data_IF_074003374076
#
_entry.id   IF_074003374076
#
_cell.length_a   1.000
_cell.length_b   1.000
_cell.length_c   1.000
_cell.angle_alpha   90.00
_cell.angle_beta   90.00
_cell.angle_gamma   90.00
#
_symmetry.space_group_name_H-M   'P 1'
#
loop_
_entity.id
_entity.type
_entity.pdbx_description
1 polymer ?
#
# COMPACT_ATOMS: atom_id res chain seq x y z
N UNK A 1 15.46 -10.92 17.12
CA UNK A 1 14.12 -11.17 16.02
C UNK A 1 14.53 -10.46 14.65
N UNK A 2 14.39 -11.16 13.47
CA UNK A 2 14.64 -9.84 12.53
C UNK A 2 13.61 -9.64 11.78
N UNK A 3 13.72 -8.29 11.55
CA UNK A 3 12.49 -7.45 11.54
C UNK A 3 12.60 -6.70 9.90
N UNK A 4 11.29 -7.51 9.15
CA UNK A 4 10.73 -7.11 7.75
C UNK A 4 9.81 -6.20 7.62
N UNK A 5 9.97 -4.87 6.66
CA UNK A 5 9.75 -3.57 6.81
C UNK A 5 9.09 -3.93 5.26
N UNK A 6 8.05 -3.75 4.99
CA UNK A 6 7.12 -3.49 3.25
C UNK A 6 6.40 -2.22 3.18
N UNK A 7 6.85 -1.77 2.34
CA UNK A 7 6.38 -0.10 2.34
C UNK A 7 5.13 -0.17 0.92
N UNK A 8 4.33 -0.06 1.25
CA UNK A 8 2.85 0.10 0.21
C UNK A 8 2.52 -0.98 0.50
N UNK A 9 1.22 -1.24 0.59
CA UNK A 9 -0.44 -2.06 1.03
C UNK A 9 -0.97 -2.39 -0.37
N UNK A 10 -0.43 -1.76 -1.24
CA UNK A 10 -1.12 -1.98 -2.34
C UNK A 10 -1.16 -3.58 -2.73
N UNK A 11 -1.00 -3.99 -4.23
CA UNK A 11 -0.90 -5.21 -4.78
C UNK A 11 0.10 -6.25 -4.92
N UNK A 12 1.15 -5.43 -5.10
CA UNK A 12 2.57 -5.81 -4.86
C UNK A 12 3.18 -6.31 -3.46
N UNK A 13 2.88 -5.40 -2.76
CA UNK A 13 3.28 -5.60 -1.03
C UNK A 13 2.36 -6.20 -0.33
N UNK A 14 1.17 -6.17 -1.07
CA UNK A 14 0.00 -7.36 -0.04
C UNK A 14 0.28 -9.17 -0.91
N UNK A 15 0.80 -9.26 -1.92
CA UNK A 15 1.22 -9.84 -2.85
C UNK A 15 2.23 -10.83 -1.85
N UNK A 16 3.48 -9.94 -1.48
CA UNK A 16 4.65 -10.21 -0.87
C UNK A 16 4.66 -10.69 0.28
N UNK A 17 3.48 -9.64 1.34
CA UNK A 17 3.03 -10.17 2.12
C UNK A 17 2.76 -11.60 2.61
N UNK A 18 1.80 -11.70 1.77
CA UNK A 18 0.85 -13.01 1.83
C UNK A 18 1.63 -14.56 1.44
N UNK A 19 2.69 -14.07 0.38
CA UNK A 19 3.15 -14.56 -0.08
C UNK A 19 4.87 -15.58 0.98
N UNK A 20 5.05 -14.63 2.10
CA UNK A 20 6.08 -14.93 3.07
C UNK A 20 5.74 -14.75 4.57
N UNK A 21 4.40 -14.97 4.61
CA UNK A 21 3.71 -15.00 6.29
C UNK A 21 3.53 -16.34 6.74
N UNK A 22 3.55 -17.34 5.42
CA UNK A 22 3.24 -18.59 5.34
C UNK A 22 4.56 -19.23 5.91
N UNK A 23 5.74 -18.65 5.07
CA UNK A 23 7.12 -19.47 5.36
C UNK A 23 7.73 -18.91 6.27
N UNK A 24 7.38 -17.62 6.80
CA UNK A 24 8.40 -17.08 7.87
C UNK A 24 8.20 -17.63 8.96
N UNK A 25 9.01 -17.67 10.17
CA UNK A 25 8.43 -18.50 11.71
C UNK A 25 8.56 -17.08 12.07
N UNK A 26 6.80 -17.01 12.76
CA UNK A 26 6.82 -15.79 14.01
C UNK A 26 7.26 -15.36 15.02
N UNK A 27 8.26 -16.43 15.98
CA UNK A 27 9.44 -16.70 16.74
C UNK A 27 10.51 -15.61 16.31
N UNK A 28 11.17 -15.93 14.58
CA UNK A 28 11.89 -15.13 14.20
C UNK A 28 11.72 -14.26 13.61
N UNK A 29 10.45 -13.66 12.97
CA UNK A 29 10.49 -12.67 12.18
C UNK A 29 9.16 -11.91 12.76
N UNK A 30 9.88 -10.52 12.75
CA UNK A 30 8.44 -9.42 13.13
C UNK A 30 8.36 -8.73 11.78
N UNK A 31 7.09 -8.59 11.47
CA UNK A 31 6.68 -8.71 9.91
C UNK A 31 5.88 -6.78 9.97
N UNK A 32 6.46 -5.62 9.53
CA UNK A 32 5.18 -4.35 9.48
C UNK A 32 4.68 -3.87 7.89
N UNK A 33 3.84 -3.83 7.98
CA UNK A 33 3.70 -3.28 6.17
C UNK A 33 3.13 -1.80 6.73
N UNK A 34 3.58 -0.82 5.68
CA UNK A 34 2.90 0.32 6.22
C UNK A 34 2.28 1.28 4.81
N UNK A 35 1.41 1.83 4.79
CA UNK A 35 0.79 2.47 4.05
C UNK A 35 -0.24 3.85 4.19
N UNK A 36 -0.15 4.97 3.18
CA UNK A 36 -0.70 5.87 3.41
C UNK A 36 -2.49 5.78 3.73
N UNK A 37 -2.87 5.23 3.14
CA UNK A 37 -3.98 4.74 2.65
C UNK A 37 -4.99 3.25 3.36
N UNK A 38 -5.90 3.65 4.02
CA UNK A 38 -6.53 2.32 4.39
C UNK A 38 -7.58 1.52 3.32
N UNK A 39 -7.42 1.87 2.12
CA UNK A 39 -8.37 1.50 0.90
C UNK A 39 -7.46 0.80 -0.09
N UNK A 40 -8.12 -0.38 -0.44
CA UNK A 40 -7.36 -1.37 -1.51
C UNK A 40 -8.31 -1.07 -2.58
N UNK A 41 -7.46 -1.01 -3.81
CA UNK A 41 -8.29 -0.50 -4.86
C UNK A 41 -7.74 -2.47 -5.97
N UNK A 42 -8.45 -2.89 -6.69
CA UNK A 42 -8.83 -4.08 -7.54
C UNK A 42 -8.78 -3.13 -9.26
N UNK A 43 -7.50 -2.33 -9.08
CA UNK A 43 -7.54 -2.18 -10.97
C UNK A 43 -8.01 -2.02 -11.78
N UNK A 44 -7.67 -3.41 -12.24
CA UNK A 44 -8.21 -4.10 -13.12
C UNK A 44 -9.79 -4.15 -13.47
N UNK A 45 -10.49 -3.72 -12.58
CA UNK A 45 -11.88 -3.74 -12.14
C UNK A 45 -12.33 -2.49 -12.57
N UNK A 46 -11.77 -1.60 -12.46
CA UNK A 46 -11.78 0.11 -13.33
C UNK A 46 -12.46 0.36 -14.27
N UNK A 47 -12.04 -0.93 -15.33
CA UNK A 47 -12.27 -0.74 -16.89
C UNK A 47 -14.23 -1.59 -17.26
N UNK A 48 -14.23 -1.76 -15.67
CA UNK A 48 -15.76 -2.22 -16.09
C UNK A 48 -16.79 -1.50 -15.03
N UNK A 49 -16.49 -0.37 -14.43
CA UNK A 49 -17.32 0.51 -13.78
C UNK A 49 -17.75 1.33 -15.31
N UNK A 50 -17.34 1.90 -16.00
CA UNK A 50 -18.04 2.68 -17.19
C UNK A 50 -19.51 1.96 -17.86
N UNK A 51 -19.31 0.55 -17.93
CA UNK A 51 -19.92 -0.19 -18.77
C UNK A 51 -21.30 -0.83 -17.68
N UNK A 52 -21.05 -0.01 -16.31
CA UNK A 52 -21.79 -0.57 -15.42
C UNK A 52 -21.89 -2.23 -14.25
N UNK A 53 -20.81 -2.78 -15.35
CA UNK A 53 -20.51 -4.12 -14.48
C UNK A 53 -20.14 -4.46 -13.10
N UNK A 54 -19.37 -3.42 -12.80
CA UNK A 54 -19.10 -3.01 -11.07
C UNK A 54 -19.12 -1.95 -11.25
N UNK A 55 -19.15 -1.40 -9.60
CA UNK A 55 -20.02 -0.03 -8.94
C UNK A 55 -17.94 0.10 -7.77
N UNK A 56 -17.70 1.11 -7.57
CA UNK A 56 -16.79 1.68 -6.82
C UNK A 56 -16.82 0.62 -5.56
N UNK A 57 -17.86 0.20 -4.91
CA UNK A 57 -17.89 -0.63 -3.90
C UNK A 57 -17.27 -1.93 -4.36
N UNK A 58 -17.11 -2.48 -5.08
CA UNK A 58 -16.74 -3.82 -6.23
C UNK A 58 -15.25 -3.66 -6.05
N UNK A 59 -14.55 -2.44 -6.52
CA UNK A 59 -13.22 -2.59 -6.56
C UNK A 59 -12.51 -1.80 -5.36
N UNK A 60 -12.90 -1.42 -4.11
CA UNK A 60 -12.50 -0.74 -3.04
C UNK A 60 -12.59 -1.33 -2.18
N UNK A 61 -11.76 -2.19 -1.37
CA UNK A 61 -11.46 -2.98 -0.29
C UNK A 61 -10.95 -2.47 1.14
N UNK A 62 -10.65 -2.32 2.14
CA UNK A 62 -10.02 -1.96 3.16
C UNK A 62 -9.01 -2.91 3.15
N UNK A 63 -7.93 -2.49 3.15
CA UNK A 63 -6.56 -3.20 3.48
C UNK A 63 -6.55 -4.33 4.28
N UNK A 64 -6.85 -4.01 5.56
CA UNK A 64 -7.07 -5.02 6.66
C UNK A 64 -7.27 -6.67 6.20
N UNK A 65 -8.58 -5.89 5.38
CA UNK A 65 -8.93 -7.44 5.03
C UNK A 65 -7.83 -8.68 3.96
N UNK A 66 -6.39 -7.64 3.23
CA UNK A 66 -5.69 -8.48 2.77
C UNK A 66 -4.10 -8.53 3.88
N UNK A 67 -4.28 -8.08 5.00
CA UNK A 67 -3.42 -8.49 5.83
C UNK A 67 -3.54 -9.56 6.73
N UNK A 68 -2.69 -10.93 6.85
CA UNK A 68 -2.71 -11.71 7.68
C UNK A 68 -2.05 -11.22 9.48
N UNK A 69 -2.74 -12.18 10.09
CA UNK A 69 -2.85 -12.25 11.59
C UNK A 69 -1.23 -12.25 11.84
N UNK A 70 -0.95 -11.33 13.14
CA UNK A 70 0.56 -11.30 13.22
C UNK A 70 1.13 -10.09 12.37
N UNK A 71 0.28 -9.43 11.48
CA UNK A 71 1.70 -8.64 10.66
C UNK A 71 0.76 -7.27 11.28
N UNK A 72 2.10 -6.29 11.69
CA UNK A 72 1.73 -4.79 12.12
C UNK A 72 1.70 -4.16 10.65
N UNK A 73 0.40 -3.69 10.64
CA UNK A 73 0.01 -2.34 9.88
C UNK A 73 -0.11 -1.25 10.51
N UNK A 74 1.06 0.03 9.58
CA UNK A 74 0.75 0.86 10.16
C UNK A 74 0.32 1.97 8.69
N UNK A 75 -0.97 3.16 9.34
CA UNK A 75 -1.58 3.58 8.27
C UNK A 75 -0.74 5.04 8.64
N UNK A 76 0.27 5.26 8.00
CA UNK A 76 1.17 6.71 8.04
C UNK A 76 1.98 6.51 6.47
N UNK A 77 2.03 8.13 6.07
CA UNK A 77 2.63 8.72 4.92
C UNK A 77 3.93 8.19 5.16
N UNK A 78 4.72 7.71 3.74
CA UNK A 78 6.24 7.38 4.59
C UNK A 78 7.00 9.09 3.69
N UNK A 79 7.88 9.30 4.77
CA UNK A 79 8.68 11.10 4.49
C UNK A 79 9.85 10.18 4.25
N UNK A 80 10.79 9.66 4.62
CA UNK A 80 12.41 9.25 4.09
C UNK A 80 12.98 8.11 3.99
N UNK A 81 13.51 7.46 3.15
CA UNK A 81 14.25 6.10 3.67
C UNK A 81 16.01 6.21 3.83
N UNK A 82 16.52 5.77 5.12
CA UNK A 82 17.64 6.05 4.97
C UNK A 82 17.95 5.07 5.23
N UNK A 83 19.24 4.40 4.21
CA UNK A 83 19.19 2.94 3.54
C UNK A 83 21.07 2.63 4.12
N UNK A 84 21.93 3.81 4.57
CA UNK A 84 23.17 3.33 5.32
C UNK A 84 23.15 2.99 6.71
N UNK A 85 21.88 3.45 7.48
CA UNK A 85 21.25 3.10 8.50
C UNK A 85 19.98 2.22 8.77
N UNK A 86 19.62 1.79 7.21
CA UNK A 86 18.15 0.95 7.81
C UNK A 86 17.30 1.26 8.44
N UNK A 87 16.75 3.01 8.12
CA UNK A 87 15.72 3.07 9.03
C UNK A 87 14.60 3.70 7.83
N UNK A 88 13.46 3.70 7.90
CA UNK A 88 12.45 4.54 7.20
C UNK A 88 11.58 5.14 8.65
N UNK A 89 11.72 6.54 8.52
CA UNK A 89 10.78 7.53 9.22
C UNK A 89 9.39 7.59 7.99
N UNK A 90 8.82 7.84 9.09
CA UNK A 90 7.17 8.01 8.65
C UNK A 90 7.09 9.94 9.32
N UNK A 91 6.09 10.13 8.51
CA UNK A 91 5.60 11.86 8.61
C UNK A 91 4.74 11.88 9.97
N UNK A 92 3.92 10.68 10.24
CA UNK A 92 3.98 11.35 12.00
C UNK A 92 5.39 10.69 12.86
N UNK A 93 6.76 11.24 12.88
CA UNK A 93 7.34 10.96 13.67
C UNK A 93 8.03 9.60 13.83
N UNK A 94 7.20 8.80 13.45
CA UNK A 94 7.61 7.16 13.56
C UNK A 94 8.96 6.76 12.91
N UNK A 95 9.75 6.04 13.74
CA UNK A 95 11.49 5.96 12.94
C UNK A 95 11.06 3.82 13.35
N UNK A 96 11.06 3.43 11.90
CA UNK A 96 11.36 2.05 11.95
C UNK A 96 12.74 1.58 11.41
N UNK A 97 12.81 0.44 12.19
CA UNK A 97 14.40 -0.17 11.97
C UNK A 97 14.39 -1.40 10.99
N UNK A 98 14.67 -1.89 10.51
CA UNK A 98 14.60 -3.08 9.96
C UNK A 98 16.10 -3.87 9.32
N UNK A 99 15.98 -4.99 9.03
CA UNK A 99 17.06 -5.77 8.87
C UNK A 99 16.66 -5.97 7.10
N UNK A 100 15.51 -6.31 6.62
CA UNK A 100 14.67 -6.42 4.95
C UNK A 100 14.05 -5.60 5.22
N UNK A 101 13.90 -4.39 3.54
CA UNK A 101 13.30 -3.94 3.11
C UNK A 101 12.60 -4.33 1.88
N UNK A 102 11.05 -4.08 1.74
CA UNK A 102 10.40 -4.37 0.51
C UNK A 102 9.90 -2.96 -0.22
N UNK A 103 10.23 -2.46 -0.94
CA UNK A 103 9.60 -1.00 -1.28
C UNK A 103 8.47 -1.52 -2.40
N UNK A 104 7.18 -1.34 -2.66
CA UNK A 104 6.31 -1.51 -3.37
C UNK A 104 5.54 -0.66 -3.56
N UNK A 105 5.58 0.88 -3.35
CA UNK A 105 4.64 1.86 -2.82
C UNK A 105 3.94 2.53 -4.55
N UNK A 106 4.12 1.67 -5.33
CA UNK A 106 3.49 1.95 -6.84
C UNK A 106 3.90 3.50 -7.33
N UNK A 107 2.94 3.67 -8.16
CA UNK A 107 2.94 4.90 -8.97
C UNK A 107 1.30 5.63 -8.55
N UNK A 108 1.86 7.68 -8.61
CA UNK A 108 1.01 7.99 -8.61
C UNK A 108 0.48 8.51 -9.81
N UNK A 109 -0.50 8.95 -10.01
CA UNK A 109 -1.30 9.52 -10.72
C UNK A 109 -1.21 11.46 -10.86
N UNK A 110 -0.95 11.66 -12.07
CA UNK A 110 -0.14 13.09 -12.56
C UNK A 110 -1.38 13.38 -13.56
N UNK A 111 -2.48 14.37 -13.32
CA UNK A 111 -3.61 14.61 -14.30
C UNK A 111 -3.86 15.84 -15.13
N UNK A 112 -2.59 16.50 -14.65
CA UNK A 112 -2.11 17.72 -15.17
C UNK A 112 -0.98 17.53 -16.39
N UNK A 113 -0.49 16.31 -16.57
CA UNK A 113 0.13 16.05 -17.78
C UNK A 113 -0.58 15.64 -18.82
N UNK A 114 -1.91 15.79 -18.78
CA UNK A 114 -2.80 15.76 -19.70
C UNK A 114 -3.87 16.49 -19.77
N UNK A 115 -3.84 17.61 -20.85
CA UNK A 115 -4.76 18.98 -21.16
C UNK A 115 -6.54 17.94 -21.15
N UNK A 116 -6.61 18.80 -20.07
CA UNK A 116 -8.65 18.16 -19.53
C UNK A 116 -8.69 17.70 -18.95
N UNK A 117 -7.80 17.13 -18.20
CA UNK A 117 -8.04 16.05 -16.74
C UNK A 117 -8.60 16.48 -15.93
N UNK A 118 -7.78 17.74 -16.12
CA UNK A 118 -7.78 18.78 -14.32
C UNK A 118 -9.40 19.30 -14.71
N UNK A 119 -10.52 19.32 -13.62
CA UNK A 119 -11.82 20.11 -13.73
C UNK A 119 -12.46 19.29 -12.57
N UNK A 120 -13.63 19.79 -12.67
CA UNK A 120 -15.50 19.66 -11.78
C UNK A 120 -15.06 18.05 -11.73
N UNK A 121 -14.93 17.30 -12.82
CA UNK A 121 -15.26 16.38 -13.10
C UNK A 121 -14.23 15.13 -12.55
N UNK A 122 -13.20 15.39 -12.26
CA UNK A 122 -11.86 14.68 -11.33
C UNK A 122 -12.00 14.33 -10.57
N UNK A 123 -13.17 14.89 -9.83
CA UNK A 123 -13.71 14.72 -8.47
C UNK A 123 -14.74 13.32 -8.45
N UNK A 124 -15.07 13.23 -9.48
CA UNK A 124 -15.65 11.99 -9.65
C UNK A 124 -15.26 10.77 -10.00
N UNK A 125 -13.76 10.97 -10.47
CA UNK A 125 -13.36 9.79 -10.74
C UNK A 125 -13.09 8.11 -9.78
N UNK A 126 -12.70 7.25 -9.90
CA UNK A 126 -12.57 6.68 -9.03
C UNK A 126 -11.23 6.24 -8.85
N UNK A 127 -10.13 7.39 -8.64
CA UNK A 127 -8.93 7.39 -8.21
C UNK A 127 -9.02 8.54 -6.87
N UNK A 128 -10.20 8.85 -6.31
CA UNK A 128 -10.30 9.65 -5.35
C UNK A 128 -11.37 8.98 -3.79
#
# INVERSE_FOLDING_TARGET
>A
MKKLVILGAGTAGTMMLNKLVPVLNSDEWSITIVDQSEKHYYQPGFLFIPFGMYTKKDVIKPKANFIPFGVNFINSKIDKIDGEKNKVMLEDGVVLNYDYLIIATGVGIVPDETPGMLGPQWQDSIHE
#
